data_IF_375647954807
#
_entry.id   IF_375647954807
#
_cell.length_a   1.000
_cell.length_b   1.000
_cell.length_c   1.000
_cell.angle_alpha   90.00
_cell.angle_beta   90.00
_cell.angle_gamma   90.00
#
_symmetry.space_group_name_H-M   'P 1'
#
loop_
_entity.id
_entity.type
_entity.pdbx_description
1 polymer ?
#
# COMPACT_ATOMS: atom_id res chain seq x y z
N UNK A 1 42.48 16.83 22.27
CA UNK A 1 41.66 15.32 22.69
C UNK A 1 40.20 15.54 22.58
N UNK A 2 39.95 16.74 22.46
CA UNK A 2 38.53 17.40 21.86
C UNK A 2 37.88 16.39 20.42
N UNK A 3 38.60 16.59 19.93
CA UNK A 3 38.59 16.28 18.29
C UNK A 3 38.18 14.18 17.70
N UNK A 4 39.15 13.82 19.12
CA UNK A 4 38.81 11.96 18.39
C UNK A 4 37.36 11.90 19.27
N UNK A 5 37.29 12.88 20.51
CA UNK A 5 35.72 11.91 21.24
C UNK A 5 34.52 12.38 20.28
N UNK A 6 34.74 14.03 19.89
CA UNK A 6 33.61 14.44 18.81
C UNK A 6 33.52 13.14 17.27
N UNK A 7 34.69 12.90 16.91
CA UNK A 7 34.51 11.64 15.69
C UNK A 7 34.18 10.46 16.21
N UNK A 8 34.38 10.13 17.21
CA UNK A 8 33.73 8.76 17.59
C UNK A 8 32.36 8.84 18.08
N UNK A 9 31.51 10.13 18.60
CA UNK A 9 30.64 10.25 18.84
C UNK A 9 29.54 10.41 17.47
N UNK A 10 29.97 10.90 16.36
CA UNK A 10 30.06 11.13 15.21
C UNK A 10 29.69 9.36 14.23
N UNK A 11 30.36 8.61 14.78
CA UNK A 11 30.55 7.44 13.67
C UNK A 11 29.47 6.48 14.86
N UNK A 12 29.27 6.91 16.18
CA UNK A 12 28.21 6.17 17.14
C UNK A 12 27.06 6.67 16.50
N UNK A 13 26.31 7.94 16.20
CA UNK A 13 25.29 8.12 15.76
C UNK A 13 25.15 8.00 14.55
N UNK A 14 25.73 7.82 13.64
CA UNK A 14 26.10 7.11 12.39
C UNK A 14 25.88 5.91 11.94
N UNK A 15 26.46 5.00 12.49
CA UNK A 15 25.86 3.36 12.75
C UNK A 15 24.98 3.05 13.82
N UNK A 16 24.08 4.16 14.79
CA UNK A 16 22.92 3.74 14.82
C UNK A 16 21.83 4.06 14.04
N UNK A 17 21.79 5.62 13.06
CA UNK A 17 21.43 5.53 11.99
C UNK A 17 20.81 5.02 11.12
N UNK A 18 22.24 4.05 10.57
CA UNK A 18 22.04 2.96 9.79
C UNK A 18 21.64 1.85 10.04
N UNK A 19 21.41 0.98 11.45
CA UNK A 19 20.85 0.22 12.12
C UNK A 19 19.17 0.59 12.13
N UNK A 20 18.54 1.58 12.20
CA UNK A 20 17.53 2.01 12.08
C UNK A 20 16.85 1.83 10.49
N UNK A 21 17.98 2.29 9.65
CA UNK A 21 17.59 2.27 8.31
C UNK A 21 17.54 0.69 8.06
N UNK A 22 18.43 -0.26 8.40
CA UNK A 22 18.16 -1.48 8.24
C UNK A 22 16.68 -2.40 8.88
N UNK A 23 16.61 -1.74 9.99
CA UNK A 23 15.58 -2.19 10.33
C UNK A 23 14.35 -1.89 9.84
N UNK A 24 13.84 -0.64 9.81
CA UNK A 24 12.98 -0.03 8.62
C UNK A 24 12.60 -0.86 7.23
N UNK A 25 13.93 -1.20 6.71
CA UNK A 25 14.01 -1.99 5.52
C UNK A 25 13.29 -3.03 5.75
N UNK A 26 13.67 -3.64 6.58
CA UNK A 26 13.51 -5.57 7.15
C UNK A 26 11.57 -5.44 7.36
N UNK A 27 11.32 -4.18 8.18
CA UNK A 27 9.78 -3.98 8.69
C UNK A 27 9.19 -4.00 7.66
N UNK A 28 9.90 -2.91 6.23
CA UNK A 28 9.16 -2.74 4.96
C UNK A 28 8.76 -4.30 4.03
N UNK A 29 10.05 -4.82 3.76
CA UNK A 29 9.78 -5.88 3.41
C UNK A 29 8.86 -6.92 3.71
N UNK A 30 8.81 -7.03 5.28
CA UNK A 30 8.21 -8.35 5.84
C UNK A 30 6.70 -7.55 5.62
N UNK A 31 6.73 -6.31 5.99
CA UNK A 31 5.15 -5.81 5.71
C UNK A 31 4.96 -6.23 3.81
N UNK A 32 5.29 -5.83 2.91
CA UNK A 32 5.12 -6.03 1.72
C UNK A 32 5.05 -7.90 1.60
N UNK A 33 5.99 -9.01 2.39
CA UNK A 33 5.67 -9.91 2.21
C UNK A 33 4.37 -10.30 2.74
N UNK A 34 4.02 -9.86 3.60
CA UNK A 34 2.87 -10.50 4.14
C UNK A 34 1.87 -10.07 3.42
N UNK A 35 1.55 -8.91 2.76
CA UNK A 35 0.22 -8.47 1.93
C UNK A 35 0.38 -9.11 0.90
N UNK A 36 1.57 -9.45 0.39
CA UNK A 36 1.40 -10.83 -1.01
C UNK A 36 1.21 -11.88 -0.72
N UNK A 37 1.44 -12.36 0.35
CA UNK A 37 0.67 -13.59 1.27
C UNK A 37 -0.71 -14.09 1.25
N UNK A 38 -0.92 -12.82 1.40
CA UNK A 38 -2.64 -12.53 1.86
C UNK A 38 -2.68 -12.76 0.54
N UNK A 39 -2.63 -11.89 -0.34
CA UNK A 39 -3.58 -11.90 -1.43
C UNK A 39 -3.64 -13.10 -2.44
N UNK A 40 -2.02 -13.91 -2.44
CA UNK A 40 -2.33 -15.37 -3.04
C UNK A 40 -3.17 -16.15 -2.06
N UNK A 41 -3.27 -16.08 -0.78
CA UNK A 41 -4.36 -16.56 0.08
C UNK A 41 -6.10 -16.44 -0.30
N UNK A 42 -6.25 -14.99 -0.73
CA UNK A 42 -7.51 -14.73 -0.77
C UNK A 42 -7.67 -15.59 -2.13
N UNK A 43 -6.68 -15.29 -3.73
CA UNK A 43 -6.83 -15.64 -4.28
C UNK A 43 -6.74 -17.68 -4.65
N UNK A 44 -6.37 -18.19 -3.54
CA UNK A 44 -6.53 -19.66 -3.56
C UNK A 44 -7.91 -19.92 -3.37
N UNK A 45 -8.43 -19.01 -1.79
CA UNK A 45 -9.90 -18.95 -1.55
C UNK A 45 -10.87 -18.95 -2.94
N UNK A 46 -10.63 -17.62 -3.31
CA UNK A 46 -11.61 -17.31 -4.43
C UNK A 46 -11.79 -18.46 -5.84
N UNK A 47 -10.47 -19.12 -5.79
CA UNK A 47 -10.51 -20.19 -6.78
C UNK A 47 -11.31 -21.12 -6.84
N UNK A 48 -10.77 -21.84 -5.33
CA UNK A 48 -11.61 -22.72 -4.69
C UNK A 48 -13.51 -22.55 -4.51
N UNK A 49 -13.97 -21.36 -4.38
CA UNK A 49 -15.42 -20.95 -4.20
C UNK A 49 -15.93 -20.77 -5.66
N UNK A 50 -15.05 -20.50 -7.08
CA UNK A 50 -15.43 -19.99 -8.23
C UNK A 50 -15.04 -21.91 -8.94
N UNK A 51 -14.62 -22.73 -8.40
CA UNK A 51 -14.70 -24.16 -9.08
C UNK A 51 -15.93 -24.61 -8.51
N UNK A 52 -16.16 -24.43 -7.37
CA UNK A 52 -17.66 -24.41 -6.66
C UNK A 52 -19.21 -24.48 -7.53
N UNK A 53 -19.11 -22.68 -7.91
CA UNK A 53 -19.95 -22.47 -8.35
C UNK A 53 -19.92 -22.61 -9.46
N UNK A 54 -18.79 -22.27 -10.29
CA UNK A 54 -19.00 -23.16 -11.96
C UNK A 54 -19.40 -24.32 -11.71
N UNK A 55 -19.41 -25.25 -10.55
CA UNK A 55 -19.89 -26.78 -10.98
C UNK A 55 -21.78 -26.38 -11.11
N UNK A 56 -21.66 -25.54 -9.81
CA UNK A 56 -23.20 -25.62 -9.37
C UNK A 56 -24.22 -24.83 -10.42
N UNK A 57 -23.62 -24.02 -10.48
CA UNK A 57 -24.43 -22.91 -12.03
C UNK A 57 -24.64 -23.87 -13.08
N UNK A 58 -23.55 -24.35 -13.66
CA UNK A 58 -23.12 -25.73 -14.93
C UNK A 58 -24.40 -26.67 -14.59
N UNK A 59 -24.54 -26.81 -13.72
CA UNK A 59 -25.28 -28.28 -13.37
C UNK A 59 -26.58 -27.85 -13.35
N UNK A 60 -26.83 -26.39 -12.77
CA UNK A 60 -28.27 -26.05 -12.89
C UNK A 60 -28.90 -25.24 -13.89
N UNK A 61 -28.00 -24.82 -14.82
CA UNK A 61 -28.01 -24.48 -16.80
C UNK A 61 -28.58 -26.09 -17.13
N UNK A 62 -28.05 -26.64 -17.06
CA UNK A 62 -27.46 -28.47 -17.67
C UNK A 62 -29.42 -29.04 -17.34
N UNK A 63 -30.11 -28.65 -16.00
CA UNK A 63 -31.10 -29.31 -15.72
C UNK A 63 -32.45 -28.22 -16.11
N UNK A 64 -32.17 -27.25 -15.97
CA UNK A 64 -33.25 -26.36 -16.62
C UNK A 64 -33.33 -25.86 -17.94
N UNK A 65 -32.44 -26.19 -18.20
CA UNK A 65 -32.10 -25.67 -20.21
C UNK A 65 -31.74 -24.22 -20.17
N UNK A 66 -31.48 -23.71 -19.14
CA UNK A 66 -31.54 -22.09 -18.98
C UNK A 66 -30.05 -21.79 -18.95
N UNK A 67 -29.67 -21.17 -20.19
CA UNK A 67 -27.74 -20.10 -20.00
C UNK A 67 -27.67 -19.20 -19.02
N UNK A 68 -29.16 -18.67 -18.45
CA UNK A 68 -28.88 -17.08 -18.08
C UNK A 68 -28.52 -17.66 -16.68
N UNK A 69 -28.26 -19.17 -16.14
CA UNK A 69 -27.75 -19.43 -14.98
C UNK A 69 -25.89 -19.05 -14.49
N UNK A 70 -25.68 -19.71 -15.73
CA UNK A 70 -24.10 -18.61 -16.28
C UNK A 70 -23.44 -17.46 -16.12
N UNK A 71 -24.70 -16.53 -16.60
CA UNK A 71 -24.45 -14.88 -15.89
C UNK A 71 -23.57 -14.41 -15.16
N UNK A 72 -23.58 -14.97 -14.22
CA UNK A 72 -22.85 -14.37 -12.66
C UNK A 72 -21.69 -14.64 -12.64
N UNK A 73 -21.07 -15.92 -13.42
CA UNK A 73 -19.84 -16.34 -13.93
C UNK A 73 -18.80 -14.87 -14.49
N UNK A 74 -19.50 -14.41 -15.22
CA UNK A 74 -18.74 -13.65 -16.37
C UNK A 74 -18.15 -12.56 -15.68
N UNK A 75 -19.01 -11.37 -14.55
CA UNK A 75 -18.06 -10.55 -14.04
C UNK A 75 -17.56 -11.46 -12.56
N UNK A 76 -17.56 -12.52 -12.06
CA UNK A 76 -17.00 -12.91 -11.56
C UNK A 76 -15.04 -13.82 -11.89
N UNK A 77 -15.31 -13.73 -13.42
CA UNK A 77 -14.38 -14.13 -13.84
C UNK A 77 -13.41 -13.38 -14.04
N UNK A 78 -14.15 -11.96 -14.16
CA UNK A 78 -13.21 -10.67 -14.54
C UNK A 78 -12.12 -10.32 -13.07
N UNK A 79 -13.31 -9.96 -12.45
CA UNK A 79 -12.59 -9.83 -10.65
C UNK A 79 -11.54 -11.28 -10.55
N UNK A 80 -11.86 -12.33 -10.49
CA UNK A 80 -10.62 -13.18 -10.91
C UNK A 80 -9.00 -13.39 -11.18
N UNK A 81 -10.11 -12.76 -12.38
CA UNK A 81 -8.14 -12.34 -13.67
C UNK A 81 -7.74 -11.88 -13.04
N UNK A 82 -8.54 -10.32 -12.53
CA UNK A 82 -7.00 -9.51 -11.79
C UNK A 82 -6.58 -9.69 -10.70
N UNK A 83 -7.35 -10.25 -9.77
CA UNK A 83 -6.92 -10.75 -8.56
C UNK A 83 -5.73 -11.82 -8.86
N UNK A 84 -5.63 -12.88 -9.53
CA UNK A 84 -4.67 -13.21 -10.52
C UNK A 84 -3.28 -12.58 -10.78
N UNK A 85 -3.42 -11.82 -11.38
CA UNK A 85 -2.54 -10.84 -11.85
C UNK A 85 -1.96 -9.57 -10.75
N UNK A 86 -2.94 -9.60 -9.76
CA UNK A 86 -2.26 -8.88 -8.37
C UNK A 86 -1.38 -9.93 -7.50
N UNK A 87 -1.57 -11.36 -7.83
CA UNK A 87 -1.14 -12.13 -6.49
C UNK A 87 0.37 -13.22 -7.69
N UNK A 88 0.18 -13.17 -8.51
CA UNK A 88 1.04 -13.59 -9.86
C UNK A 88 1.91 -12.91 -10.26
N UNK A 89 1.18 -11.89 -11.02
CA UNK A 89 1.55 -10.94 -11.94
C UNK A 89 2.45 -9.89 -12.34
N UNK A 90 2.92 -9.23 -13.04
CA UNK A 90 3.60 -8.02 -12.62
C UNK A 90 3.15 -6.58 -12.39
N UNK A 91 1.94 -6.87 -12.17
CA UNK A 91 1.14 -6.09 -11.68
C UNK A 91 2.32 -4.64 -10.88
N UNK A 92 2.71 -5.15 -9.94
CA UNK A 92 3.74 -4.57 -8.61
C UNK A 92 4.47 -3.73 -9.27
N UNK A 93 5.10 -4.24 -10.49
CA UNK A 93 6.30 -3.50 -11.01
C UNK A 93 5.66 -2.73 -12.08
N UNK A 94 4.29 -2.59 -12.87
CA UNK A 94 3.48 -1.51 -13.63
C UNK A 94 3.32 -0.58 -12.51
N UNK A 95 2.33 -0.72 -11.21
CA UNK A 95 2.11 -0.08 -10.46
C UNK A 95 3.74 1.12 -10.25
N UNK A 96 4.57 0.39 -9.79
CA UNK A 96 6.16 1.21 -9.64
C UNK A 96 6.38 1.81 -10.65
N UNK A 97 6.13 1.39 -11.83
CA UNK A 97 6.73 2.42 -12.63
C UNK A 97 5.77 3.52 -13.46
N UNK A 98 4.29 3.12 -13.12
CA UNK A 98 3.45 4.53 -13.24
C UNK A 98 3.67 5.48 -12.17
N UNK A 99 4.31 5.06 -10.83
CA UNK A 99 4.09 5.78 -9.64
C UNK A 99 5.46 6.79 -10.33
N UNK A 100 6.42 6.12 -10.35
CA UNK A 100 7.41 7.59 -11.24
C UNK A 100 7.12 7.81 -12.46
N UNK A 101 6.28 7.82 -13.23
CA UNK A 101 5.38 8.48 -13.92
C UNK A 101 5.07 9.97 -13.44
N UNK A 102 3.51 8.99 -12.93
CA UNK A 102 2.88 10.30 -12.30
C UNK A 102 3.83 11.52 -11.11
N UNK A 103 5.03 10.97 -10.42
CA UNK A 103 5.75 11.57 -9.86
C UNK A 103 6.92 12.46 -10.62
N UNK A 104 7.08 12.34 -11.75
CA UNK A 104 8.14 12.89 -13.03
C UNK A 104 7.29 13.92 -13.81
N UNK A 105 5.85 13.13 -13.94
CA UNK A 105 5.01 14.53 -15.05
C UNK A 105 4.05 15.01 -14.17
N UNK A 106 3.58 14.48 -13.43
CA UNK A 106 1.97 15.06 -12.41
C UNK A 106 2.19 15.28 -11.52
N UNK A 107 3.36 16.01 -10.62
CA UNK A 107 3.94 16.06 -9.60
C UNK A 107 2.64 17.32 -8.80
N UNK A 108 2.56 18.28 -9.59
CA UNK A 108 1.40 19.05 -9.24
C UNK A 108 -0.10 18.40 -8.56
N UNK A 109 -0.39 17.23 -8.78
CA UNK A 109 -1.85 16.47 -8.32
C UNK A 109 -0.76 15.58 -6.30
N UNK A 110 0.23 16.03 -6.58
CA UNK A 110 0.85 15.59 -5.45
C UNK A 110 0.86 16.49 -4.13
N UNK A 111 0.70 17.98 -4.74
CA UNK A 111 0.94 18.87 -4.09
C UNK A 111 -0.44 18.68 -2.60
N UNK A 112 0.52 19.16 -1.54
CA UNK A 112 -0.67 18.92 -0.54
C UNK A 112 -1.57 20.93 -0.35
N UNK A 113 -2.63 20.18 -0.30
CA UNK A 113 -3.56 21.78 -0.17
C UNK A 113 -2.60 22.30 0.72
N UNK A 114 -2.53 23.52 0.43
CA UNK A 114 -1.88 24.40 1.37
C UNK A 114 0.02 24.62 1.50
N UNK A 115 0.27 23.73 0.29
CA UNK A 115 2.23 23.55 0.24
C UNK A 115 2.19 22.83 1.32
N UNK A 116 4.08 22.40 1.23
CA UNK A 116 4.52 22.12 2.43
C UNK A 116 4.80 22.99 3.56
N UNK A 117 4.35 22.48 4.76
CA UNK A 117 4.46 22.80 5.84
C UNK A 117 5.85 23.68 6.26
N UNK A 118 6.19 24.31 6.54
CA UNK A 118 7.05 24.92 6.72
C UNK A 118 6.93 25.19 8.45
N UNK A 119 8.42 25.16 8.64
CA UNK A 119 8.60 25.20 10.29
C UNK A 119 7.83 26.68 11.09
N UNK A 120 8.13 27.83 10.46
CA UNK A 120 7.55 28.84 10.64
C UNK A 120 5.98 29.03 10.76
N UNK A 121 5.43 27.88 10.27
CA UNK A 121 3.91 27.88 9.73
C UNK A 121 3.32 27.04 10.68
N UNK A 122 4.36 26.18 11.21
CA UNK A 122 4.19 24.53 12.68
C UNK A 122 4.16 25.79 13.86
N UNK A 123 4.90 26.66 14.05
CA UNK A 123 5.14 27.42 14.86
C UNK A 123 3.96 29.09 15.03
N UNK A 124 3.77 29.07 13.84
CA UNK A 124 2.73 30.06 14.64
C UNK A 124 1.34 29.33 14.86
N UNK A 125 0.87 28.12 14.29
CA UNK A 125 0.14 27.26 14.14
C UNK A 125 0.03 26.92 15.99
N UNK A 126 1.36 26.68 16.14
CA UNK A 126 1.59 26.21 17.92
C UNK A 126 1.09 27.20 18.62
N UNK A 127 1.88 28.61 18.34
CA UNK A 127 1.68 29.74 18.94
C UNK A 127 0.04 30.34 18.78
N UNK A 128 -0.81 30.03 17.47
CA UNK A 128 -2.16 30.04 17.98
C UNK A 128 -3.01 29.31 18.67
N UNK A 129 -2.65 28.06 19.22
CA UNK A 129 -2.90 26.86 20.07
C UNK A 129 -2.86 27.70 21.03
N UNK A 130 -1.80 27.83 21.46
CA UNK A 130 -1.64 27.88 22.72
C UNK A 130 -2.46 29.60 23.43
N UNK A 131 -2.23 30.38 22.32
CA UNK A 131 -3.00 31.90 22.92
C UNK A 131 -5.01 31.26 23.16
N UNK A 132 -5.32 30.40 21.94
CA UNK A 132 -6.76 29.94 22.24
C UNK A 132 -7.04 29.21 23.41
N UNK A 133 -6.15 28.33 23.53
CA UNK A 133 -6.08 27.71 25.20
C UNK A 133 -6.05 28.45 26.17
N UNK A 134 -5.12 29.42 26.34
CA UNK A 134 -5.42 30.54 27.24
C UNK A 134 -6.50 31.63 27.31
N UNK A 135 -7.22 31.59 26.32
CA UNK A 135 -8.71 32.15 26.26
C UNK A 135 -9.47 31.61 26.47
N UNK A 136 -9.80 30.55 26.96
CA UNK A 136 -10.67 29.77 27.22
C UNK A 136 -10.92 29.73 28.84
N UNK A 137 -12.55 30.33 29.28
CA UNK A 137 -12.77 30.49 30.41
C UNK A 137 -12.72 29.10 31.50
#
# INVERSE_FOLDING_TARGET
>A
MGNSMAKQQAAGQARMMERQLEMQQELRARGMAAQIAATRDLVNFMGAFGVAAATGLSRAAARTGNPAFLGPLLPFSFVFAYQLDVAYGGKSERIARNAEAVLATERHLLALPGGALTLAQLDAALAARAAAAAAAP
#
